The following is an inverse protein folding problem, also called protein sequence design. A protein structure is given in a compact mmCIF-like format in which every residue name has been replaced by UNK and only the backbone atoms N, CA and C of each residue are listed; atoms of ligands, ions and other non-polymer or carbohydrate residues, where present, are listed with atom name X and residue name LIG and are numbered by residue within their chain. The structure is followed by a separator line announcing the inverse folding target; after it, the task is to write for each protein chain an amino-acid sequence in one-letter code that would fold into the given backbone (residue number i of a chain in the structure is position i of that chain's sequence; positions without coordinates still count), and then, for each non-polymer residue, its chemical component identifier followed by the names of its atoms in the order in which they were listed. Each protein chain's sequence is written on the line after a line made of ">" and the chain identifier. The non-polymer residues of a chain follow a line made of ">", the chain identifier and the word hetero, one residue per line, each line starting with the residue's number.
data_IF_024455269142
#
_entry.id   IF_024455269142
#
_cell.length_a   1.000
_cell.length_b   1.000
_cell.length_c   1.000
_cell.angle_alpha   90.00
_cell.angle_beta   90.00
_cell.angle_gamma   90.00
#
_symmetry.space_group_name_H-M   'P 1'
#
loop_
_entity.id
_entity.type
_entity.pdbx_description
1 polymer ?
#
# COMPACT_ATOMS: atom_id res chain seq x y z
N UNK A 1 -9.82 0.11 -10.89
CA UNK A 1 -9.65 0.81 -12.46
C UNK A 1 -8.21 1.71 -12.81
N UNK A 2 -8.54 2.77 -11.13
CA UNK A 2 -7.01 3.39 -11.45
C UNK A 2 -6.56 3.47 -9.53
N UNK A 3 -5.78 3.55 -9.65
CA UNK A 3 -4.74 4.20 -7.83
C UNK A 3 -3.81 5.57 -8.21
N UNK A 4 -3.58 6.11 -7.12
CA UNK A 4 -2.99 7.30 -6.78
C UNK A 4 -2.16 7.55 -5.63
N UNK A 5 -1.29 8.00 -5.79
CA UNK A 5 -0.93 8.22 -4.33
C UNK A 5 -0.31 9.16 -3.84
N UNK A 6 -0.30 9.90 -3.18
CA UNK A 6 0.73 11.76 -3.05
C UNK A 6 1.70 10.98 -1.14
N UNK A 7 3.03 10.89 -1.05
CA UNK A 7 3.70 10.30 0.01
C UNK A 7 4.83 11.44 0.22
N UNK A 8 5.47 11.90 1.19
CA UNK A 8 6.28 12.67 1.61
C UNK A 8 7.14 11.80 2.40
N UNK A 9 8.71 11.90 2.11
CA UNK A 9 9.20 10.89 3.03
C UNK A 9 10.62 10.59 2.02
N UNK A 10 11.69 9.84 2.18
CA UNK A 10 13.16 9.43 1.57
C UNK A 10 12.63 8.52 0.25
N UNK A 11 13.12 8.44 -0.35
CA UNK A 11 13.01 7.48 -1.75
C UNK A 11 12.35 6.39 -1.28
N UNK A 12 13.04 5.61 -0.56
CA UNK A 12 11.96 4.29 0.00
C UNK A 12 10.54 4.21 0.33
N UNK A 13 10.33 5.07 0.64
CA UNK A 13 8.92 5.70 0.80
C UNK A 13 8.23 6.25 0.06
N UNK A 14 8.34 6.62 -0.72
CA UNK A 14 8.32 6.89 -2.60
C UNK A 14 8.09 5.82 -3.60
N UNK A 15 9.13 5.11 -3.38
CA UNK A 15 9.01 3.78 -4.22
C UNK A 15 8.29 2.47 -3.44
N UNK A 16 7.84 2.40 -2.06
CA UNK A 16 6.90 1.28 -1.46
C UNK A 16 5.65 2.29 -2.02
N UNK A 17 5.45 3.19 -1.39
CA UNK A 17 3.85 3.74 -1.96
C UNK A 17 3.52 3.81 -3.86
N UNK A 18 4.51 4.02 -3.97
CA UNK A 18 3.99 3.82 -5.74
C UNK A 18 4.13 2.50 -6.10
N UNK A 19 5.05 1.49 -5.62
CA UNK A 19 4.65 0.02 -5.77
C UNK A 19 3.98 -0.21 -5.89
N UNK A 20 3.13 0.33 -4.47
CA UNK A 20 1.97 -0.35 -3.94
C UNK A 20 0.82 -0.10 -4.80
N UNK A 21 0.91 1.17 -5.74
CA UNK A 21 -0.59 1.38 -6.41
C UNK A 21 -0.52 0.97 -8.02
N UNK A 22 0.32 0.65 -7.86
CA UNK A 22 0.59 -0.06 -9.12
C UNK A 22 0.19 -1.91 -9.05
N UNK A 23 0.89 -2.37 -8.05
CA UNK A 23 0.04 -4.27 -7.63
C UNK A 23 -1.23 -3.56 -6.93
N UNK A 24 -2.36 -2.65 -6.58
CA UNK A 24 -3.40 -3.21 -6.30
C UNK A 24 -4.32 -2.63 -7.64
N UNK A 25 -3.79 -1.85 -9.08
CA UNK A 25 -4.49 -2.12 -9.77
C UNK A 25 -4.58 -3.32 -10.71
N UNK A 26 -6.25 -3.45 -10.37
CA UNK A 26 -6.52 -4.49 -11.25
C UNK A 26 -7.29 -5.63 -10.54
N UNK A 27 -6.73 -5.68 -9.12
CA UNK A 27 -7.16 -6.49 -7.92
C UNK A 27 -8.08 -6.07 -7.37
N UNK A 28 -8.79 -7.62 -6.99
CA UNK A 28 -10.23 -7.42 -5.75
C UNK A 28 -9.58 -6.80 -4.71
N UNK A 29 -10.52 -5.99 -3.86
CA UNK A 29 -10.65 -5.64 -2.79
C UNK A 29 -9.80 -6.54 -1.58
N UNK A 30 -10.13 -7.94 -1.82
CA UNK A 30 -9.84 -9.00 -0.80
C UNK A 30 -8.15 -9.41 -1.41
N UNK A 31 -8.24 -9.31 -2.79
CA UNK A 31 -6.69 -9.36 -3.00
C UNK A 31 -5.53 -8.25 -2.78
N UNK A 32 -5.89 -6.85 -2.43
CA UNK A 32 -5.28 -5.64 -1.86
C UNK A 32 -4.94 -5.39 -0.82
N UNK A 33 -5.84 -6.14 0.12
CA UNK A 33 -6.20 -6.35 1.44
C UNK A 33 -5.01 -7.01 1.89
N UNK A 34 -5.01 -8.63 0.90
CA UNK A 34 -4.04 -9.47 1.56
C UNK A 34 -2.00 -9.19 0.99
N UNK A 35 -1.93 -8.08 0.84
CA UNK A 35 -0.55 -7.42 0.21
C UNK A 35 0.03 -7.11 1.90
N UNK A 36 1.51 -7.81 1.49
CA UNK A 36 1.70 -7.54 2.85
C UNK A 36 2.71 -6.86 3.06
N UNK A 37 3.75 -5.74 3.73
CA UNK A 37 4.61 -5.35 4.26
C UNK A 37 5.90 -6.24 3.33
N UNK A 38 6.21 -7.42 4.11
CA UNK A 38 7.12 -8.02 3.52
C UNK A 38 7.16 -8.86 1.90
N UNK A 39 6.22 -8.57 1.64
CA UNK A 39 5.93 -8.48 -0.17
C UNK A 39 7.00 -7.27 -0.55
N UNK A 40 6.30 -6.26 -0.34
CA UNK A 40 7.16 -4.41 -0.53
C UNK A 40 8.56 -4.49 0.11
N UNK A 41 9.03 -5.37 0.78
CA UNK A 41 10.00 -5.48 1.34
C UNK A 41 11.27 -5.91 0.81
N UNK A 42 10.43 -7.37 0.16
CA UNK A 42 11.28 -8.17 -0.36
C UNK A 42 11.83 -7.65 -1.65
N UNK A 43 10.62 -7.15 -2.62
CA UNK A 43 10.41 -6.48 -4.00
C UNK A 43 11.38 -5.51 -4.30
N UNK A 44 11.23 -4.80 -2.86
CA UNK A 44 12.62 -3.32 -3.18
C UNK A 44 13.80 -3.71 -2.12
N UNK A 45 14.04 -4.66 -1.98
CA UNK A 45 15.03 -5.08 -1.31
C UNK A 45 15.55 -3.91 -0.07
N UNK A 46 14.55 -4.24 0.37
CA UNK A 46 14.74 -2.90 1.48
C UNK A 46 15.53 -3.01 2.53
N UNK A 47 16.50 -2.38 3.63
CA UNK A 47 17.74 -3.07 4.34
C UNK A 47 16.47 -3.13 5.57
N UNK A 48 16.88 -3.11 6.81
CA UNK A 48 15.92 -3.57 7.94
C UNK A 48 15.99 -2.18 8.61
N UNK A 49 16.43 -0.93 8.43
CA UNK A 49 16.15 -0.03 9.22
C UNK A 49 15.21 1.01 8.37
N UNK A 50 14.99 0.70 6.93
CA UNK A 50 13.57 1.15 5.79
C UNK A 50 12.59 0.63 6.02
N UNK A 51 12.43 -0.92 6.74
CA UNK A 51 10.86 -1.74 6.81
C UNK A 51 9.92 -0.95 6.89
N UNK A 52 9.86 0.33 7.98
CA UNK A 52 8.72 1.19 8.35
C UNK A 52 8.23 1.69 7.08
N UNK A 53 8.79 1.72 6.02
CA UNK A 53 8.77 2.33 4.40
C UNK A 53 7.25 1.43 4.39
N UNK A 54 7.64 -0.08 4.16
CA UNK A 54 6.83 -0.94 3.92
C UNK A 54 5.72 -1.13 4.63
N UNK A 55 5.68 -1.05 6.02
CA UNK A 55 4.50 -1.32 6.84
C UNK A 55 3.98 0.26 6.75
N UNK A 56 4.54 1.16 6.55
CA UNK A 56 3.57 2.43 6.10
C UNK A 56 2.45 2.40 4.89
N UNK A 57 3.23 1.68 3.43
CA UNK A 57 2.37 1.16 2.24
C UNK A 57 1.41 0.38 2.93
N UNK A 58 2.05 -0.78 3.57
CA UNK A 58 0.65 -2.02 3.70
C UNK A 58 -0.35 -1.37 4.38
N UNK A 59 -0.32 -0.56 5.58
CA UNK A 59 -1.51 0.28 6.39
C UNK A 59 -2.02 1.14 5.67
N UNK A 60 -1.58 1.80 4.61
CA UNK A 60 -2.09 3.01 3.26
C UNK A 60 -3.38 2.14 2.80
N UNK A 61 -2.91 0.69 2.13
CA UNK A 61 -3.61 -0.22 1.55
C UNK A 61 -5.16 -0.27 2.15
N UNK A 62 -4.33 -0.93 3.82
CA UNK A 62 -6.16 -1.26 4.37
C UNK A 62 -6.29 -0.33 5.31
N UNK A 63 -6.15 0.92 5.67
CA UNK A 63 -7.05 2.08 5.57
C UNK A 63 -7.93 2.61 4.25
N UNK A 64 -7.18 2.98 3.02
CA UNK A 64 -8.19 2.67 1.89
C UNK A 64 -9.59 2.11 1.57
N UNK A 65 -8.91 0.38 2.01
CA UNK A 65 -10.02 -0.12 1.72
C UNK A 65 -11.26 -0.09 2.97
N UNK A 66 -10.77 0.31 3.87
CA UNK A 66 -11.31 0.32 5.50
C UNK A 66 -12.34 1.54 5.06
N UNK A 67 -12.30 2.56 4.57
CA UNK A 67 -12.57 3.88 4.28
C UNK A 67 -13.27 3.52 2.94
N UNK A 68 -13.46 2.94 2.31
CA UNK A 68 -14.07 2.41 1.15
C UNK A 68 -14.85 1.69 1.46
N UNK A 69 -15.32 0.72 2.31
CA UNK A 69 -16.22 -0.18 2.80
C UNK A 69 -16.97 0.41 3.59
N UNK A 70 -16.27 1.17 4.83
CA UNK A 70 -17.06 2.39 5.45
C UNK A 70 -18.21 3.44 4.74
N UNK A 71 -17.81 3.80 3.73
CA UNK A 71 -18.57 4.78 3.36
C UNK A 71 -19.35 4.08 1.91
N UNK A 72 -19.84 2.59 1.83
CA UNK A 72 -20.59 2.22 1.08
C UNK A 72 -21.64 1.58 2.47
N UNK A 73 -20.88 1.48 3.29
CA UNK A 73 -22.39 0.73 4.53
C UNK A 73 -23.04 1.94 5.26
N UNK A 74 -22.31 3.12 5.33
CA UNK A 74 -23.02 4.40 5.68
C UNK A 74 -24.35 4.73 4.88
N UNK A 75 -24.20 4.69 3.52
CA UNK A 75 -25.24 4.50 2.75
C UNK A 75 -26.23 3.37 2.27
#
# INVERSE_FOLDING_TARGET
>A
EDARFKTYGCGSAIASSSLVTEWVKGKSLDEAQAIKNTDIADELELPPVKIHCSILAEDAIKAAIADYKSKREAK
#
